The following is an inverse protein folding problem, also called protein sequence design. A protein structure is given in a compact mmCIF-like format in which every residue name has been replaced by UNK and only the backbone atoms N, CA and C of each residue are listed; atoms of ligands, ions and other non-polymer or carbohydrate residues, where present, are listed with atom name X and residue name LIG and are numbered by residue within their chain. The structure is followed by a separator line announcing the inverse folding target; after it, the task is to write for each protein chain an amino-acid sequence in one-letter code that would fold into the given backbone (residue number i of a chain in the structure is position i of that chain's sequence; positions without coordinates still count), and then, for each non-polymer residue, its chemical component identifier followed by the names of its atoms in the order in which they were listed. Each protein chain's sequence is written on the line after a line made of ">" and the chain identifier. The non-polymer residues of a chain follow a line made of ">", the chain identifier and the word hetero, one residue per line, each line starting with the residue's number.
data_IF_286435675677
#
_entry.id   IF_286435675677
#
_cell.length_a   1.000
_cell.length_b   1.000
_cell.length_c   1.000
_cell.angle_alpha   90.00
_cell.angle_beta   90.00
_cell.angle_gamma   90.00
#
_symmetry.space_group_name_H-M   'P 1'
#
loop_
_entity.id
_entity.type
_entity.pdbx_description
1 polymer ?
#
# COMPACT_ATOMS: atom_id res chain seq x y z
N UNK A 1 -23.82 -37.51 16.49
CA UNK A 1 -22.32 -36.73 16.70
C UNK A 1 -23.11 -35.58 18.05
N UNK A 2 -22.12 -35.64 18.85
CA UNK A 2 -21.90 -35.17 20.04
C UNK A 2 -22.50 -33.66 19.75
N UNK A 3 -23.09 -32.75 20.63
CA UNK A 3 -22.92 -31.19 20.94
C UNK A 3 -21.94 -30.59 20.70
N UNK A 4 -21.27 -31.37 21.37
CA UNK A 4 -19.76 -30.27 22.06
C UNK A 4 -18.49 -30.75 20.54
N UNK A 5 -18.71 -32.10 19.84
CA UNK A 5 -18.09 -31.58 18.72
C UNK A 5 -18.22 -30.70 17.62
N UNK A 6 -19.84 -30.77 17.40
CA UNK A 6 -20.71 -29.42 16.62
C UNK A 6 -19.74 -27.96 16.91
N UNK A 7 -19.77 -27.57 18.02
CA UNK A 7 -19.18 -26.62 19.17
C UNK A 7 -17.85 -26.66 18.60
N UNK A 8 -16.94 -27.40 18.60
CA UNK A 8 -15.41 -27.46 18.37
C UNK A 8 -15.34 -27.04 16.50
N UNK A 9 -16.00 -27.50 15.86
CA UNK A 9 -16.18 -27.94 14.71
C UNK A 9 -16.34 -25.66 13.96
N UNK A 10 -17.30 -25.71 14.37
CA UNK A 10 -18.10 -24.33 14.37
C UNK A 10 -16.86 -23.19 15.07
N UNK A 11 -16.71 -23.46 15.64
CA UNK A 11 -15.80 -22.31 16.65
C UNK A 11 -13.94 -22.45 15.59
N UNK A 12 -13.35 -23.67 14.98
CA UNK A 12 -12.19 -23.83 13.93
C UNK A 12 -12.75 -23.13 12.99
N UNK A 13 -13.76 -23.39 11.98
CA UNK A 13 -14.39 -23.05 11.12
C UNK A 13 -14.50 -21.50 11.23
N UNK A 14 -14.87 -20.49 12.20
CA UNK A 14 -14.66 -19.17 12.80
C UNK A 14 -13.64 -18.69 13.10
N UNK A 15 -12.49 -19.67 13.63
CA UNK A 15 -11.30 -18.80 13.71
C UNK A 15 -10.36 -19.20 12.27
N UNK A 16 -10.55 -19.97 11.42
CA UNK A 16 -9.91 -20.06 10.02
C UNK A 16 -10.97 -19.20 9.11
N UNK A 17 -11.49 -19.05 9.11
CA UNK A 17 -12.48 -17.78 8.05
C UNK A 17 -11.54 -16.18 8.63
N UNK A 18 -11.90 -16.04 10.12
CA UNK A 18 -11.30 -14.58 10.46
C UNK A 18 -9.32 -14.63 10.36
N UNK A 19 -9.39 -15.83 10.09
CA UNK A 19 -7.63 -16.08 9.71
C UNK A 19 -6.80 -15.41 8.62
N UNK A 20 -8.51 -15.76 7.31
CA UNK A 20 -8.27 -15.35 5.60
C UNK A 20 -8.85 -13.98 5.62
N UNK A 21 -9.39 -13.57 6.36
CA UNK A 21 -9.90 -11.86 6.92
C UNK A 21 -8.94 -10.93 7.27
N UNK A 22 -7.43 -11.69 7.61
CA UNK A 22 -6.50 -10.90 8.10
C UNK A 22 -5.36 -10.85 6.91
N UNK A 23 -5.95 -10.55 5.67
CA UNK A 23 -5.24 -9.83 4.59
C UNK A 23 -5.29 -8.61 4.19
N UNK A 24 -4.68 -8.02 5.77
CA UNK A 24 -5.09 -6.78 5.77
C UNK A 24 -4.08 -6.22 7.11
N UNK A 25 -3.22 -6.15 7.23
CA UNK A 25 -2.81 -5.32 7.88
C UNK A 25 -2.37 -4.13 7.51
N UNK A 26 -3.56 -3.51 7.77
CA UNK A 26 -4.34 -2.03 7.31
C UNK A 26 -3.01 -1.35 6.63
N UNK A 27 -2.89 -1.57 4.96
CA UNK A 27 -2.58 -0.93 4.37
C UNK A 27 -2.97 0.75 4.27
N UNK A 28 -2.09 1.71 3.92
CA UNK A 28 -2.09 2.68 3.63
C UNK A 28 -2.50 3.07 2.52
N UNK A 29 -3.91 3.29 2.10
CA UNK A 29 -4.27 3.71 0.80
C UNK A 29 -4.33 2.22 -0.06
N UNK A 30 -4.66 0.88 0.46
CA UNK A 30 -4.64 -0.50 -0.15
C UNK A 30 -3.43 -0.98 -0.65
N UNK A 31 -2.30 -0.21 0.12
CA UNK A 31 -0.45 -0.84 0.04
C UNK A 31 -0.10 -0.95 1.47
N UNK A 32 0.45 -1.97 1.02
CA UNK A 32 1.25 -2.67 2.69
C UNK A 32 2.23 -1.43 2.84
N UNK A 33 2.98 -1.57 4.03
CA UNK A 33 4.56 -0.80 3.75
C UNK A 33 5.14 -1.55 3.39
N UNK A 34 5.16 -2.69 3.30
CA UNK A 34 6.65 -3.02 2.41
C UNK A 34 6.17 -2.66 0.86
N UNK A 35 5.19 -2.50 0.01
CA UNK A 35 5.26 -1.98 -1.13
C UNK A 35 5.15 -1.00 -0.96
N UNK A 36 5.00 0.02 -0.28
CA UNK A 36 5.36 1.43 0.10
C UNK A 36 7.53 1.49 0.04
N UNK A 37 7.43 0.56 0.09
CA UNK A 37 9.60 0.35 0.08
C UNK A 37 9.90 -0.13 -1.21
N UNK A 38 8.88 -0.49 -2.78
CA UNK A 38 9.11 -0.52 -3.73
C UNK A 38 8.80 1.26 -4.45
N UNK A 39 8.67 2.01 -3.71
CA UNK A 39 8.55 3.60 -4.57
C UNK A 39 9.85 4.25 -4.05
N UNK A 40 10.46 3.74 -3.19
CA UNK A 40 11.36 4.33 -2.46
C UNK A 40 13.21 5.00 -3.14
N UNK A 41 13.19 3.48 -4.30
CA UNK A 41 13.96 3.68 -5.00
C UNK A 41 14.47 4.92 -6.08
N UNK A 42 12.51 4.93 -6.46
CA UNK A 42 12.13 5.68 -7.89
C UNK A 42 12.19 7.43 -7.10
N UNK A 43 11.37 7.21 -5.52
CA UNK A 43 11.32 8.33 -5.00
C UNK A 43 12.38 8.86 -3.83
N UNK A 44 13.35 8.80 -3.86
CA UNK A 44 14.34 8.98 -2.66
C UNK A 44 14.93 10.58 -2.94
N UNK A 45 15.13 10.72 -1.81
CA UNK A 45 15.66 12.60 -1.49
C UNK A 45 16.84 12.20 -2.43
N UNK A 46 18.22 11.63 -2.44
CA UNK A 46 19.35 11.35 -3.06
C UNK A 46 19.57 9.99 -3.65
N UNK A 47 20.19 10.59 -4.89
CA UNK A 47 20.49 9.05 -5.72
C UNK A 47 19.25 8.73 -6.28
N UNK A 48 18.16 8.98 -6.92
CA UNK A 48 16.84 8.24 -7.34
C UNK A 48 17.14 7.79 -8.49
N UNK A 49 16.60 6.62 -8.70
CA UNK A 49 16.54 5.87 -10.21
C UNK A 49 15.60 6.32 -10.86
N UNK A 50 15.85 6.64 -12.07
CA UNK A 50 15.43 7.11 -12.73
C UNK A 50 13.70 6.65 -13.25
N UNK A 51 14.05 5.37 -13.53
CA UNK A 51 12.31 4.35 -14.03
C UNK A 51 12.28 3.73 -12.12
N UNK A 52 11.10 3.27 -12.19
CA UNK A 52 10.41 2.38 -11.49
C UNK A 52 10.63 0.84 -11.92
N UNK A 53 10.67 0.19 -10.81
CA UNK A 53 10.68 -1.38 -11.48
C UNK A 53 9.26 -2.00 -11.47
N UNK A 54 8.81 -2.76 -12.30
CA UNK A 54 7.53 -3.24 -12.65
C UNK A 54 7.05 -3.44 -11.07
N UNK A 55 7.51 -4.13 -9.95
CA UNK A 55 6.63 -4.29 -8.99
C UNK A 55 5.96 -3.33 -8.18
N UNK A 56 6.51 -1.92 -8.52
CA UNK A 56 6.20 -0.68 -8.09
C UNK A 56 5.27 -0.20 -8.79
N UNK A 57 5.03 -0.76 -10.08
CA UNK A 57 4.05 -0.01 -10.78
C UNK A 57 2.92 -0.74 -10.78
N UNK A 58 3.14 -2.28 -10.57
CA UNK A 58 1.78 -2.98 -10.05
C UNK A 58 1.16 -3.07 -8.91
N UNK A 59 2.02 -2.57 -8.00
CA UNK A 59 1.33 -2.10 -6.53
C UNK A 59 0.87 -0.44 -6.81
N UNK A 60 1.11 0.33 -7.67
CA UNK A 60 0.86 1.58 -7.75
C UNK A 60 -0.40 1.26 -8.50
N UNK A 61 -0.91 0.08 -9.49
CA UNK A 61 -2.07 -0.23 -9.95
C UNK A 61 -3.35 -0.40 -9.29
N UNK A 62 -2.57 -1.53 -7.84
CA UNK A 62 -3.14 -1.56 -7.08
C UNK A 62 -3.75 -0.46 -6.14
N UNK A 63 -3.18 0.58 -5.73
CA UNK A 63 -3.14 1.39 -4.77
C UNK A 63 -4.46 2.26 -5.43
N UNK A 64 -4.62 3.03 -4.55
CA UNK A 64 -5.99 3.80 -4.02
C UNK A 64 -5.66 5.41 -4.32
N UNK A 65 -5.07 5.70 -5.46
CA UNK A 65 -4.29 7.11 -5.71
C UNK A 65 -4.86 8.47 -4.94
N UNK A 66 -6.76 8.29 -5.41
CA UNK A 66 -7.37 8.74 -4.58
C UNK A 66 -6.83 9.63 -2.58
N UNK A 67 -7.07 8.42 -2.35
CA UNK A 67 -6.14 8.05 -0.99
C UNK A 67 -4.79 8.74 -0.65
N UNK A 68 -3.57 8.42 -1.62
CA UNK A 68 -2.97 8.69 -1.25
C UNK A 68 -2.78 9.95 -1.76
N UNK A 69 -3.76 10.38 -2.69
CA UNK A 69 -3.69 12.29 -2.64
C UNK A 69 -4.26 13.06 -1.48
N UNK A 70 -4.98 12.36 -0.64
CA UNK A 70 -5.06 12.65 0.52
C UNK A 70 -4.32 13.00 1.49
N UNK A 71 -3.66 12.14 1.59
CA UNK A 71 -2.20 11.81 2.52
C UNK A 71 -0.93 12.38 1.88
N UNK A 72 -0.43 12.86 1.00
CA UNK A 72 -0.07 13.44 0.47
C UNK A 72 0.88 15.04 1.99
N UNK A 73 -0.21 15.55 2.35
CA UNK A 73 0.11 16.72 3.41
C UNK A 73 0.34 16.08 4.69
N UNK A 74 -0.43 14.88 4.66
CA UNK A 74 0.16 14.49 6.37
C UNK A 74 1.46 13.18 6.40
N UNK A 75 1.47 12.83 5.14
CA UNK A 75 2.60 11.57 4.64
C UNK A 75 3.96 12.25 5.17
N UNK A 76 4.00 13.72 5.70
CA UNK A 76 5.33 14.06 5.43
C UNK A 76 6.57 13.61 7.12
N UNK A 77 5.88 13.09 8.00
CA UNK A 77 6.58 12.24 8.68
C UNK A 77 7.05 10.94 8.52
N UNK A 78 6.26 10.21 7.31
CA UNK A 78 6.36 9.16 7.09
C UNK A 78 7.65 9.29 5.36
N UNK A 79 7.79 10.09 4.67
CA UNK A 79 8.29 10.59 4.07
C UNK A 79 9.68 10.85 3.90
N UNK A 80 10.29 11.34 5.74
CA UNK A 80 11.30 12.38 5.94
C UNK A 80 12.03 10.60 7.02
N UNK A 81 11.34 9.96 7.11
CA UNK A 81 11.61 8.80 8.07
C UNK A 81 11.95 7.90 6.83
N UNK A 82 11.59 7.70 5.46
CA UNK A 82 12.45 6.21 4.73
C UNK A 82 12.60 7.37 3.29
N UNK A 83 13.52 8.64 3.57
CA UNK A 83 13.76 9.65 2.83
C UNK A 83 13.76 9.59 1.23
N UNK A 84 12.09 9.67 1.23
CA UNK A 84 11.55 9.70 0.15
C UNK A 84 10.67 11.69 0.18
N UNK A 85 11.14 11.73 -1.70
CA UNK A 85 11.09 13.33 -1.79
C UNK A 85 9.26 13.25 -2.18
N UNK A 86 8.34 14.06 -1.62
CA UNK A 86 7.33 14.27 -1.80
C UNK A 86 6.82 13.87 -3.54
N UNK A 87 7.28 15.11 -4.18
CA UNK A 87 6.99 15.48 -5.50
C UNK A 87 7.34 14.64 -6.50
N UNK A 88 8.58 13.53 -6.21
CA UNK A 88 8.92 12.43 -7.07
C UNK A 88 7.97 11.10 -6.63
N UNK A 89 7.69 10.79 -5.50
CA UNK A 89 6.44 10.15 -4.99
C UNK A 89 4.97 10.45 -5.94
N UNK A 90 4.57 11.84 -5.88
CA UNK A 90 3.60 12.01 -7.24
C UNK A 90 3.66 11.74 -8.18
N UNK A 91 5.13 12.05 -8.90
CA UNK A 91 5.35 11.60 -10.42
C UNK A 91 5.29 10.37 -10.70
N UNK A 92 5.51 9.19 -9.43
CA UNK A 92 4.99 7.71 -10.10
C UNK A 92 3.76 7.43 -10.78
N UNK A 93 3.06 7.56 -10.25
CA UNK A 93 1.87 7.51 -11.40
C UNK A 93 1.86 7.67 -12.39
N UNK A 94 2.54 8.71 -13.08
CA UNK A 94 1.99 8.87 -14.51
C UNK A 94 3.77 8.27 -15.31
N UNK A 95 5.15 7.85 -14.55
CA UNK A 95 6.02 7.22 -14.94
C UNK A 95 5.26 5.56 -15.05
N UNK A 96 4.02 5.23 -14.35
CA UNK A 96 3.45 3.80 -14.57
C UNK A 96 2.87 3.74 -15.50
N UNK A 97 2.26 5.32 -16.15
CA UNK A 97 1.47 5.43 -17.38
C UNK A 97 0.26 5.24 -16.57
N UNK A 98 -0.18 5.37 -14.75
CA UNK A 98 -1.48 5.93 -14.20
C UNK A 98 -1.68 7.01 -14.04
N UNK A 99 -2.95 7.70 -13.85
CA UNK A 99 -3.47 8.97 -13.50
C UNK A 99 -3.57 9.00 -12.50
N UNK A 100 -3.33 10.31 -12.06
CA UNK A 100 -3.31 10.37 -10.74
C UNK A 100 -4.84 11.41 -10.53
N UNK A 101 -5.65 11.66 -9.62
CA UNK A 101 -6.96 12.42 -9.56
C UNK A 101 -6.72 14.14 -9.82
N UNK A 102 -7.64 14.26 -10.71
CA UNK A 102 -7.18 15.67 -10.18
C UNK A 102 -7.33 16.18 -8.90
N UNK A 103 -6.64 17.65 -8.70
CA UNK A 103 -6.73 18.36 -7.16
C UNK A 103 -5.32 17.27 -6.41
N UNK A 104 -4.65 16.34 -6.98
CA UNK A 104 -3.35 16.40 -6.66
C UNK A 104 -1.80 16.48 -7.58
N UNK A 105 -1.71 17.80 -6.37
CA UNK A 105 -0.61 18.52 -7.06
C UNK A 105 0.71 18.99 -5.89
#
# INVERSE_FOLDING_TARGET
>A
MDKSQALAATLLLVMVVSLAALEGVHGICGMSNDEFKLFQPAAAVNNPKDSPSAECCDALGMANLSCICRYNGIAGIWLRMYHIDANRAMALPGKCSLTMPNNCS
#
